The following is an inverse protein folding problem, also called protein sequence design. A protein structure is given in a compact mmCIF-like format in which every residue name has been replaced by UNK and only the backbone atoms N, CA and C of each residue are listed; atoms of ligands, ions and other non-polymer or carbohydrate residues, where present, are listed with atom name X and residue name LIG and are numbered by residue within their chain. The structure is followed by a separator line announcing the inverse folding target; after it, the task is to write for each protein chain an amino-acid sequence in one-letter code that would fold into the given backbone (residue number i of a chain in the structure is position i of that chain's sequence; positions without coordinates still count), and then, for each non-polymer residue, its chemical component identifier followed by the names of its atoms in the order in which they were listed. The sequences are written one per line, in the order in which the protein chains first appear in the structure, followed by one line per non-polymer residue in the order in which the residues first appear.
data_IF_152141339398
#
_entry.id   IF_152141339398
#
_cell.length_a   1.000
_cell.length_b   1.000
_cell.length_c   1.000
_cell.angle_alpha   90.00
_cell.angle_beta   90.00
_cell.angle_gamma   90.00
#
_symmetry.space_group_name_H-M   'P 1'
#
loop_
_entity.id
_entity.type
_entity.pdbx_description
1 polymer ?
#
# COMPACT_ATOMS: atom_id res chain seq x y z
N UNK A 1 -13.26 32.01 -46.29
CA UNK A 1 -12.50 32.11 -45.28
C UNK A 1 -13.07 32.65 -43.86
N UNK A 2 -13.44 31.39 -43.43
CA UNK A 2 -14.31 31.84 -41.53
C UNK A 2 -13.47 31.03 -40.83
N UNK A 3 -13.28 31.92 -40.22
CA UNK A 3 -12.29 31.14 -38.72
C UNK A 3 -12.54 30.57 -37.85
N UNK A 4 -12.12 29.84 -37.42
CA UNK A 4 -11.81 29.03 -36.22
C UNK A 4 -12.25 29.21 -34.94
N UNK A 5 -13.59 28.29 -34.46
CA UNK A 5 -14.13 28.81 -33.55
C UNK A 5 -13.07 28.04 -32.62
N UNK A 6 -12.33 27.96 -31.49
CA UNK A 6 -11.76 27.54 -30.91
C UNK A 6 -13.02 27.00 -29.58
N UNK A 7 -13.35 25.57 -29.54
CA UNK A 7 -13.96 24.69 -29.07
C UNK A 7 -13.14 24.09 -27.94
N UNK A 8 -13.64 24.36 -27.23
CA UNK A 8 -13.38 23.48 -25.86
C UNK A 8 -11.73 23.11 -25.55
N UNK A 9 -11.57 23.59 -24.64
CA UNK A 9 -10.26 23.35 -23.67
C UNK A 9 -10.61 23.07 -22.62
N UNK A 10 -11.65 22.54 -22.12
CA UNK A 10 -12.45 21.50 -21.07
C UNK A 10 -12.00 20.44 -21.44
N UNK A 11 -10.61 19.77 -21.03
CA UNK A 11 -9.94 18.29 -20.79
C UNK A 11 -9.33 18.55 -19.74
N UNK A 12 -10.47 19.16 -18.07
CA UNK A 12 -10.30 19.10 -17.00
C UNK A 12 -10.08 17.69 -16.78
N UNK A 13 -8.64 17.09 -17.26
CA UNK A 13 -7.83 15.75 -15.93
C UNK A 13 -9.12 15.07 -14.91
N UNK A 14 -9.83 13.96 -15.76
CA UNK A 14 -10.13 12.96 -15.12
C UNK A 14 -8.82 12.06 -15.05
N UNK A 15 -8.09 12.70 -13.81
CA UNK A 15 -7.08 11.18 -13.70
C UNK A 15 -7.49 10.05 -13.47
N UNK A 16 -8.50 9.40 -14.13
CA UNK A 16 -8.75 8.00 -14.30
C UNK A 16 -7.09 7.61 -13.82
N UNK A 17 -7.24 6.90 -12.04
CA UNK A 17 -6.52 5.91 -11.72
C UNK A 17 -6.78 4.81 -12.45
N UNK A 18 -6.66 4.50 -12.97
CA UNK A 18 -5.85 2.86 -14.21
C UNK A 18 -5.57 2.22 -13.25
N UNK A 19 -5.79 1.05 -12.20
CA UNK A 19 -4.78 0.42 -11.78
C UNK A 19 -4.21 -0.57 -12.47
N UNK A 20 -3.24 -0.64 -12.34
CA UNK A 20 -2.73 -1.70 -13.39
C UNK A 20 -2.47 -3.01 -12.95
N UNK A 21 -2.45 -4.15 -13.61
CA UNK A 21 -2.80 -5.72 -13.34
C UNK A 21 -1.94 -6.01 -12.01
N UNK A 22 -0.72 -5.63 -11.89
CA UNK A 22 0.00 -5.73 -10.39
C UNK A 22 0.20 -4.83 -9.47
N UNK A 23 -0.95 -4.03 -9.48
CA UNK A 23 -1.51 -3.20 -8.84
C UNK A 23 -2.25 -4.09 -7.47
N UNK A 24 -2.11 -4.11 -6.24
CA UNK A 24 -2.76 -4.31 -5.25
C UNK A 24 -2.82 -3.81 -4.10
N UNK A 25 -4.04 -3.49 -3.60
CA UNK A 25 -4.57 -3.14 -2.09
C UNK A 25 -4.50 -4.04 -1.22
N UNK A 26 -3.78 -3.52 -0.37
CA UNK A 26 -3.64 -4.10 0.87
C UNK A 26 -3.99 -3.35 2.36
N UNK A 27 -4.69 -3.98 3.18
CA UNK A 27 -4.91 -3.70 4.12
C UNK A 27 -4.43 -3.02 5.03
N UNK A 28 -4.28 -2.34 6.16
CA UNK A 28 -2.94 -2.16 7.41
C UNK A 28 -3.66 -1.88 8.68
N UNK A 29 -3.81 -2.67 9.15
CA UNK A 29 -4.22 -2.17 10.87
C UNK A 29 -2.91 -1.74 11.71
N UNK A 30 -3.18 -0.05 11.75
CA UNK A 30 -2.08 0.57 12.33
C UNK A 30 -1.98 0.49 13.99
N UNK A 31 -0.86 1.21 14.13
CA UNK A 31 -0.48 1.17 15.95
C UNK A 31 -1.76 1.27 16.58
N UNK A 32 -2.14 2.59 16.33
CA UNK A 32 -3.59 3.25 16.86
C UNK A 32 -4.83 2.52 16.58
N UNK A 33 -4.61 1.16 16.21
CA UNK A 33 -5.92 0.31 15.64
C UNK A 33 -6.58 0.88 14.58
N UNK A 34 -6.42 1.75 14.13
CA UNK A 34 -6.80 2.63 13.07
C UNK A 34 -6.75 1.52 11.46
N UNK A 35 -8.18 1.11 10.59
CA UNK A 35 -7.29 0.30 9.64
C UNK A 35 -7.20 1.81 8.36
N UNK A 36 -6.08 1.39 7.08
CA UNK A 36 -6.04 2.08 6.26
C UNK A 36 -5.74 0.75 5.06
N UNK A 37 -5.79 1.23 3.75
CA UNK A 37 -5.74 0.15 2.22
C UNK A 37 -4.53 1.27 1.48
N UNK A 38 -3.71 0.25 1.33
CA UNK A 38 -2.63 1.37 0.32
C UNK A 38 -2.36 0.49 -0.98
N UNK A 39 -2.41 0.78 -2.04
CA UNK A 39 -2.22 0.25 -3.54
C UNK A 39 -0.64 0.46 -3.79
N UNK A 40 0.11 -0.82 -3.40
CA UNK A 40 1.21 -1.44 -3.75
C UNK A 40 1.18 -2.27 -4.88
N UNK A 41 2.66 -2.27 -6.07
CA UNK A 41 2.81 -2.83 -7.27
C UNK A 41 3.26 -4.42 -6.49
N UNK A 42 2.53 -5.57 -7.08
CA UNK A 42 3.21 -6.82 -6.46
C UNK A 42 4.34 -6.99 -6.35
N UNK A 43 5.67 -6.57 -6.61
CA UNK A 43 6.83 -6.30 -7.44
C UNK A 43 7.57 -5.68 -5.82
N UNK A 44 6.75 -4.59 -5.04
CA UNK A 44 7.34 -3.81 -4.29
C UNK A 44 7.92 -4.38 -2.94
N UNK A 45 9.02 -4.18 -2.67
CA UNK A 45 9.93 -5.03 -1.44
C UNK A 45 9.32 -4.59 -0.47
N UNK A 46 9.56 -5.38 1.09
CA UNK A 46 8.76 -4.77 2.23
C UNK A 46 9.45 -3.82 2.62
N UNK A 47 10.27 -3.55 2.44
CA UNK A 47 11.45 -2.32 2.90
C UNK A 47 10.54 -0.91 2.34
N UNK A 48 10.10 -0.83 0.97
CA UNK A 48 8.99 0.30 0.46
C UNK A 48 7.94 0.20 1.26
N UNK A 49 7.53 -0.81 1.47
CA UNK A 49 5.94 -0.63 2.55
C UNK A 49 6.38 -0.05 3.89
N UNK A 50 7.02 -0.67 5.05
CA UNK A 50 7.91 0.61 6.08
C UNK A 50 7.86 1.52 5.71
N UNK A 51 8.67 1.75 4.45
CA UNK A 51 8.89 3.87 3.86
C UNK A 51 7.70 4.25 3.68
N UNK A 52 6.59 3.55 3.22
CA UNK A 52 5.24 4.37 2.61
C UNK A 52 4.90 4.72 3.89
N UNK A 53 5.07 3.16 5.12
CA UNK A 53 4.05 3.55 6.21
C UNK A 53 4.49 4.68 7.08
N UNK A 54 5.77 4.76 7.40
CA UNK A 54 7.04 5.61 7.83
C UNK A 54 6.53 7.01 7.63
N UNK A 55 6.53 7.21 6.47
CA UNK A 55 6.18 8.56 5.83
C UNK A 55 4.55 9.51 6.47
N UNK A 56 3.62 8.04 6.64
CA UNK A 56 2.36 8.32 6.60
C UNK A 56 1.69 8.12 7.93
N UNK A 57 1.93 7.92 8.47
CA UNK A 57 1.18 6.65 9.41
C UNK A 57 2.20 6.68 11.51
N UNK A 58 3.46 6.29 10.92
CA UNK A 58 4.46 6.50 12.12
C UNK A 58 5.03 7.60 12.10
N UNK A 59 4.56 9.10 12.32
CA UNK A 59 5.06 10.33 12.73
C UNK A 59 6.01 10.40 13.95
N UNK A 60 5.32 9.56 14.79
CA UNK A 60 6.36 9.59 16.37
C UNK A 60 7.49 8.33 16.45
N UNK A 61 7.81 7.67 15.41
CA UNK A 61 9.13 7.25 15.01
C UNK A 61 9.11 5.82 15.73
N UNK A 62 8.11 5.68 16.13
CA UNK A 62 7.55 3.82 16.99
C UNK A 62 8.17 2.89 16.09
N UNK A 63 8.55 2.30 17.05
CA UNK A 63 9.97 0.80 16.32
C UNK A 63 8.50 -0.42 16.03
N UNK A 64 8.66 -0.94 15.26
CA UNK A 64 7.24 -1.78 15.07
C UNK A 64 7.55 -2.97 13.69
N UNK A 65 6.73 -3.98 13.81
CA UNK A 65 7.15 -4.83 12.46
C UNK A 65 6.06 -5.48 11.80
N UNK A 66 5.70 -5.67 10.93
CA UNK A 66 4.45 -6.04 10.16
C UNK A 66 4.29 -7.83 9.88
N UNK A 67 3.10 -8.11 10.68
CA UNK A 67 2.78 -9.65 10.31
C UNK A 67 1.66 -9.35 9.38
N UNK A 68 1.37 -10.28 8.77
CA UNK A 68 0.41 -10.99 7.36
C UNK A 68 -0.33 -11.58 8.05
N UNK A 69 -2.03 -11.45 8.43
CA UNK A 69 -2.89 -12.11 9.06
C UNK A 69 -3.07 -13.66 7.55
N UNK A 70 -3.07 -14.83 7.93
CA UNK A 70 -3.56 -15.89 6.78
C UNK A 70 -4.75 -16.06 7.41
N UNK A 71 -4.99 -16.33 8.57
CA UNK A 71 -6.59 -17.25 8.60
C UNK A 71 -6.72 -16.19 10.10
N UNK A 72 -7.87 -16.39 10.46
CA UNK A 72 -8.83 -15.38 11.74
C UNK A 72 -7.36 -15.56 12.53
N UNK A 73 -6.91 -16.74 12.73
CA UNK A 73 -6.28 -16.52 14.54
C UNK A 73 -4.83 -16.93 13.75
N UNK A 74 -4.42 -17.11 12.38
CA UNK A 74 -3.00 -17.55 12.11
C UNK A 74 -2.37 -15.97 11.60
N UNK A 75 -0.85 -15.69 12.31
CA UNK A 75 -0.19 -14.45 11.49
C UNK A 75 1.14 -15.35 11.12
N UNK A 76 1.31 -14.28 10.36
CA UNK A 76 2.96 -14.95 9.21
C UNK A 76 3.64 -13.69 10.02
N UNK A 77 5.33 -13.79 10.89
CA UNK A 77 6.11 -12.67 11.12
C UNK A 77 6.99 -12.55 9.88
N UNK A 78 6.60 -10.97 9.43
CA UNK A 78 7.38 -10.69 8.40
C UNK A 78 8.70 -10.11 8.70
N UNK A 79 9.29 -10.24 9.97
CA UNK A 79 10.27 -9.60 10.30
C UNK A 79 11.40 -10.12 10.02
N UNK A 80 12.56 -9.48 9.38
CA UNK A 80 13.96 -9.91 8.48
C UNK A 80 13.84 -10.17 7.16
N UNK A 81 12.16 -10.32 6.39
CA UNK A 81 11.80 -10.28 5.57
C UNK A 81 11.80 -9.06 4.30
N UNK A 82 12.70 -8.32 4.94
CA UNK A 82 12.78 -6.67 4.31
C UNK A 82 12.98 -6.37 2.65
N UNK A 83 13.63 -7.34 2.20
CA UNK A 83 14.29 -7.85 0.60
C UNK A 83 13.42 -8.13 -0.35
N UNK A 84 12.47 -8.85 0.37
CA UNK A 84 11.34 -9.73 -0.42
C UNK A 84 10.19 -8.78 -0.81
N UNK A 85 9.67 -9.47 -1.94
CA UNK A 85 8.72 -8.86 -2.75
C UNK A 85 7.48 -9.03 -2.25
N UNK A 86 6.22 -8.76 -2.31
CA UNK A 86 4.51 -8.45 -1.58
C UNK A 86 4.41 -9.93 -2.49
N UNK A 87 4.79 -10.04 -3.79
CA UNK A 87 4.99 -11.23 -4.07
C UNK A 87 5.58 -12.26 -3.58
N UNK A 88 6.42 -12.59 -3.72
CA UNK A 88 7.20 -13.25 -3.19
C UNK A 88 6.58 -13.77 -1.33
N UNK A 89 5.99 -12.68 -0.62
CA UNK A 89 5.52 -12.92 0.29
C UNK A 89 4.12 -13.64 0.58
N UNK A 90 3.31 -13.95 -0.38
CA UNK A 90 2.29 -14.03 -0.90
C UNK A 90 1.42 -13.34 -0.87
N UNK A 91 1.83 -11.61 -0.32
CA UNK A 91 1.06 -10.84 -0.28
C UNK A 91 -0.13 -10.93 -1.67
N UNK A 92 -1.14 -10.52 -1.34
CA UNK A 92 -2.09 -9.88 -2.85
C UNK A 92 -2.82 -9.39 -2.73
N UNK A 93 -3.88 -8.96 -3.60
CA UNK A 93 -5.40 -8.34 -3.11
C UNK A 93 -6.42 -8.61 -2.06
N UNK A 94 -6.31 -7.35 -1.04
CA UNK A 94 -6.93 -7.63 0.17
C UNK A 94 -6.60 -8.17 1.26
N UNK A 95 -4.97 -8.92 1.08
CA UNK A 95 -4.61 -9.45 2.55
C UNK A 95 -4.58 -8.14 3.32
N UNK A 96 -4.69 -8.38 4.45
CA UNK A 96 -4.11 -7.64 5.81
C UNK A 96 -2.73 -7.64 6.47
N UNK A 97 -2.58 -6.83 6.51
CA UNK A 97 -1.02 -6.63 7.28
C UNK A 97 -1.22 -5.70 8.55
N UNK A 98 -0.44 -6.04 9.79
CA UNK A 98 -0.74 -5.68 11.06
C UNK A 98 0.64 -5.26 11.42
N UNK A 99 0.30 -4.05 12.31
CA UNK A 99 1.77 -3.28 12.68
C UNK A 99 1.96 -3.68 14.02
N UNK A 100 2.61 -4.38 14.43
CA UNK A 100 3.23 -4.98 15.99
C UNK A 100 3.97 -4.14 16.30
N UNK A 101 3.67 -3.26 17.47
CA UNK A 101 4.93 -2.75 17.94
C UNK A 101 6.03 -3.38 18.78
N UNK A 102 6.72 -3.35 18.45
CA UNK A 102 8.84 -3.66 18.85
C UNK A 102 8.50 -3.67 20.27
N UNK A 103 9.02 -4.35 21.50
CA UNK A 103 9.42 -4.17 22.50
C UNK A 103 10.40 -3.23 22.77
#
# INVERSE_FOLDING_TARGET
MSAANGQDDEKLRDNKFNPSPDDISIKFRLLDGNVTSLVFKKSTTLTLVYDKLDRGFNSGGAIYTLSRLIDKEEYDDLTDRDEETLEELGIREGSELIMVKSP
#
